data_IF_601741134571
#
_entry.id   IF_601741134571
#
_cell.length_a   1.000
_cell.length_b   1.000
_cell.length_c   1.000
_cell.angle_alpha   90.00
_cell.angle_beta   90.00
_cell.angle_gamma   90.00
#
_symmetry.space_group_name_H-M   'P 1'
#
loop_
_entity.id
_entity.type
_entity.pdbx_description
1 polymer ?
#
# COMPACT_ATOMS: atom_id res chain seq x y z
N UNK A 1 -23.43 -21.93 5.98
CA UNK A 1 -23.27 -20.57 5.78
C UNK A 1 -21.51 -20.40 6.56
N UNK A 2 -20.88 -20.60 5.56
CA UNK A 2 -19.23 -20.85 5.88
C UNK A 2 -18.83 -19.42 6.27
N UNK A 3 -17.94 -19.04 7.28
CA UNK A 3 -17.59 -18.53 7.60
C UNK A 3 -16.51 -17.09 6.87
N UNK A 4 -17.23 -15.86 6.95
CA UNK A 4 -16.67 -14.86 6.03
C UNK A 4 -15.67 -14.67 7.40
N UNK A 5 -14.29 -14.19 6.87
CA UNK A 5 -13.88 -14.21 7.93
C UNK A 5 -13.54 -12.00 8.12
N UNK A 6 -14.27 -11.89 8.78
CA UNK A 6 -15.21 -10.33 9.68
C UNK A 6 -14.06 -9.76 10.44
N UNK A 7 -13.16 -10.61 10.91
CA UNK A 7 -11.76 -10.20 11.70
C UNK A 7 -10.82 -9.66 11.42
N UNK A 8 -10.35 -8.45 11.54
CA UNK A 8 -9.37 -7.93 11.00
C UNK A 8 -8.53 -7.33 12.35
N UNK A 9 -7.37 -7.90 13.19
CA UNK A 9 -6.68 -7.62 14.15
C UNK A 9 -7.81 -7.78 15.36
N UNK A 10 -7.39 -6.77 16.38
CA UNK A 10 -8.81 -7.08 17.61
C UNK A 10 -10.14 -6.17 17.10
N UNK A 11 -10.83 -6.14 16.10
CA UNK A 11 -11.46 -6.10 15.77
C UNK A 11 -12.38 -7.15 14.88
N UNK A 12 -13.90 -7.40 15.48
CA UNK A 12 -14.93 -7.96 14.69
C UNK A 12 -15.56 -7.03 14.27
N UNK A 13 -15.86 -7.47 12.84
CA UNK A 13 -17.08 -6.17 11.77
C UNK A 13 -18.42 -7.33 11.94
N UNK A 14 -19.66 -6.26 11.92
CA UNK A 14 -20.92 -6.71 11.76
C UNK A 14 -21.59 -6.61 10.34
N UNK A 15 -20.75 -5.57 9.80
CA UNK A 15 -20.83 -6.76 8.18
C UNK A 15 -19.36 -6.57 7.23
N UNK A 16 -19.64 -7.23 5.98
CA UNK A 16 -18.32 -7.52 5.08
C UNK A 16 -18.12 -5.97 4.19
N UNK A 17 -19.24 -5.14 4.48
CA UNK A 17 -19.03 -3.77 3.63
C UNK A 17 -18.93 -2.81 4.68
N UNK A 18 -19.07 -2.78 6.08
CA UNK A 18 -17.87 -2.56 7.15
C UNK A 18 -16.79 -2.41 7.15
N UNK A 19 -16.31 -4.12 6.89
CA UNK A 19 -14.71 -4.35 6.97
C UNK A 19 -14.61 -3.74 6.11
N UNK A 20 -15.20 -4.12 4.36
CA UNK A 20 -14.67 -3.37 2.95
C UNK A 20 -14.34 -1.74 3.56
N UNK A 21 -15.10 -1.10 3.79
CA UNK A 21 -15.06 0.49 4.12
C UNK A 21 -13.82 0.60 5.04
N UNK A 22 -13.80 -0.04 5.50
CA UNK A 22 -12.72 0.61 6.88
C UNK A 22 -11.21 0.00 6.23
N UNK A 23 -10.99 -1.18 5.68
CA UNK A 23 -9.91 -1.70 5.04
C UNK A 23 -9.40 -0.63 4.25
N UNK A 24 -10.30 -0.24 3.12
CA UNK A 24 -10.64 -0.04 1.88
C UNK A 24 -9.95 1.83 2.50
N UNK A 25 -10.28 2.19 3.78
CA UNK A 25 -9.78 3.83 4.01
C UNK A 25 -8.46 3.49 4.68
N UNK A 26 -8.18 2.43 5.31
CA UNK A 26 -6.90 2.60 6.15
C UNK A 26 -5.64 2.08 4.99
N UNK A 27 -6.14 1.25 4.20
CA UNK A 27 -5.46 1.13 2.81
C UNK A 27 -4.99 2.70 2.37
N UNK A 28 -5.89 3.83 1.82
CA UNK A 28 -5.85 4.59 1.02
C UNK A 28 -4.48 5.74 2.39
N UNK A 29 -5.22 6.04 3.38
CA UNK A 29 -4.64 6.79 4.19
C UNK A 29 -2.69 6.52 4.57
N UNK A 30 -2.63 5.03 4.28
CA UNK A 30 -1.29 4.39 4.52
C UNK A 30 -0.62 4.86 2.86
N UNK A 31 -1.16 4.48 1.99
CA UNK A 31 -0.67 4.92 0.76
C UNK A 31 -0.46 7.01 0.44
N UNK A 32 -1.19 7.50 1.04
CA UNK A 32 -1.08 8.90 1.57
C UNK A 32 -0.14 9.44 1.99
N UNK A 33 -0.30 8.89 3.03
CA UNK A 33 0.94 9.06 4.07
C UNK A 33 2.37 8.76 3.37
N UNK A 34 2.63 8.23 2.82
CA UNK A 34 3.52 7.75 1.77
C UNK A 34 3.61 8.68 1.15
N UNK A 35 3.21 9.05 -0.04
CA UNK A 35 2.73 10.28 -1.27
C UNK A 35 3.31 11.56 -0.56
N UNK A 36 2.75 11.70 0.85
CA UNK A 36 2.72 13.11 1.25
C UNK A 36 4.10 13.12 2.02
N UNK A 37 4.92 12.18 2.59
CA UNK A 37 6.13 11.74 2.41
C UNK A 37 6.57 12.13 4.06
N UNK A 38 5.04 11.52 4.68
CA UNK A 38 4.89 11.55 6.35
C UNK A 38 5.23 10.32 6.65
N UNK A 39 5.24 9.29 5.80
CA UNK A 39 6.39 7.96 5.92
C UNK A 39 6.76 7.31 4.82
N UNK A 40 8.37 6.92 5.13
CA UNK A 40 9.34 6.42 4.06
C UNK A 40 8.23 5.14 2.99
N UNK A 41 8.86 5.85 1.89
CA UNK A 41 8.13 4.77 0.75
C UNK A 41 9.46 3.33 0.62
N UNK A 42 9.00 2.83 2.19
CA UNK A 42 9.84 1.13 2.37
C UNK A 42 8.90 0.09 2.19
N UNK A 43 9.36 -1.20 1.85
CA UNK A 43 8.96 -2.19 1.63
C UNK A 43 8.03 -2.79 2.54
N UNK A 44 8.70 -2.47 3.98
CA UNK A 44 7.40 -2.24 5.15
C UNK A 44 6.28 -1.72 5.37
N UNK A 45 6.41 -0.48 4.96
CA UNK A 45 4.88 0.38 4.93
C UNK A 45 4.26 0.08 3.79
N UNK A 46 5.20 -0.24 2.85
CA UNK A 46 3.66 -0.33 1.40
C UNK A 46 3.26 -2.04 1.86
N UNK A 47 3.80 -3.26 2.54
CA UNK A 47 3.18 -4.51 2.75
C UNK A 47 2.39 -4.19 3.30
N UNK A 48 2.39 -3.55 4.51
CA UNK A 48 1.15 -3.22 5.22
C UNK A 48 -0.60 -2.63 4.65
N UNK A 49 -0.16 -2.12 3.06
CA UNK A 49 -1.36 -1.47 2.12
C UNK A 49 -1.56 -2.88 1.54
N UNK A 50 -0.84 -3.69 1.03
CA UNK A 50 -0.92 -5.12 0.47
C UNK A 50 -1.61 -6.31 1.14
N UNK A 51 -1.13 -6.48 2.16
CA UNK A 51 -1.80 -7.16 3.09
C UNK A 51 -3.10 -6.72 3.58
N UNK A 52 -3.51 -5.67 3.73
CA UNK A 52 -4.73 -5.15 3.46
C UNK A 52 -6.00 -5.52 2.42
N UNK A 53 -5.32 -5.18 0.92
CA UNK A 53 -5.84 -5.23 0.06
C UNK A 53 -6.17 -7.22 -0.05
N UNK A 54 -4.91 -7.79 0.65
CA UNK A 54 -5.38 -9.46 0.13
C UNK A 54 -5.84 -9.72 1.16
N UNK A 55 -6.13 -8.90 2.21
CA UNK A 55 -7.50 -9.56 3.53
C UNK A 55 -8.57 -9.17 2.39
N UNK A 56 -8.92 -8.21 2.17
CA UNK A 56 -10.27 -7.69 2.05
C UNK A 56 -10.53 -8.84 0.15
N UNK A 57 -9.52 -9.28 -0.70
CA UNK A 57 -9.68 -10.47 -1.00
C UNK A 57 -10.33 -11.39 -0.75
N UNK A 58 -9.69 -11.56 0.07
CA UNK A 58 -9.69 -13.14 0.82
C UNK A 58 -11.47 -13.06 1.67
N UNK A 59 -11.06 -12.26 2.12
CA UNK A 59 -13.00 -11.76 2.85
C UNK A 59 -13.76 -12.07 1.81
N UNK A 60 -13.90 -12.05 0.48
CA UNK A 60 -14.75 -12.45 -0.95
C UNK A 60 -14.27 -13.22 -1.40
N UNK A 61 -13.53 -14.22 -1.31
CA UNK A 61 -13.18 -16.02 -1.28
C UNK A 61 -12.90 -15.34 -3.05
N UNK A 62 -11.94 -14.58 -3.30
CA UNK A 62 -11.06 -13.78 -4.40
C UNK A 62 -11.67 -12.71 -5.10
N UNK A 63 -12.68 -12.62 -5.35
CA UNK A 63 -13.56 -11.47 -6.13
C UNK A 63 -14.06 -10.83 -6.03
N UNK A 64 -13.25 -9.52 -5.47
CA UNK A 64 -14.26 -8.07 -4.64
C UNK A 64 -15.50 -7.56 -5.24
N UNK A 65 -16.36 -7.35 -4.95
CA UNK A 65 -17.51 -6.40 -5.79
C UNK A 65 -17.99 -5.49 -6.35
N UNK A 66 -18.36 -5.15 -7.19
CA UNK A 66 -18.73 -3.97 -8.36
C UNK A 66 -18.43 -3.03 -7.72
N UNK A 67 -18.96 -2.53 -6.13
CA UNK A 67 -19.31 -1.13 -5.54
C UNK A 67 -17.92 -0.83 -4.87
N UNK A 68 -16.96 -1.86 -5.00
CA UNK A 68 -15.60 -1.56 -4.14
C UNK A 68 -14.49 -1.72 -5.45
N UNK A 69 -14.90 -2.73 -6.66
CA UNK A 69 -13.89 -2.53 -7.16
C UNK A 69 -12.55 -1.91 -8.15
N UNK A 70 -13.60 -0.27 -8.63
CA UNK A 70 -12.49 0.78 -8.66
C UNK A 70 -11.65 0.92 -8.15
N UNK A 71 -12.27 1.38 -6.62
CA UNK A 71 -11.04 1.47 -4.98
C UNK A 71 -10.55 1.00 -4.95
N UNK A 72 -10.66 -0.69 -4.92
CA UNK A 72 -9.32 -1.70 -4.65
C UNK A 72 -8.32 -1.48 -5.84
N UNK A 73 -8.59 -1.50 -7.05
CA UNK A 73 -7.92 -1.53 -8.18
C UNK A 73 -7.40 0.01 -8.45
N UNK A 74 -7.77 0.89 -7.73
CA UNK A 74 -7.07 2.05 -7.72
C UNK A 74 -5.73 1.94 -6.86
N UNK A 75 -6.02 1.33 -5.61
CA UNK A 75 -5.41 1.45 -4.46
C UNK A 75 -4.03 0.48 -4.69
N UNK A 76 -4.44 -0.77 -5.75
CA UNK A 76 -3.28 -1.52 -6.42
C UNK A 76 -2.67 -0.66 -6.89
N UNK A 77 -3.04 -0.04 -7.76
CA UNK A 77 -2.29 0.76 -8.80
C UNK A 77 -1.04 1.78 -8.13
N UNK A 78 -1.81 2.55 -7.26
CA UNK A 78 -1.07 3.47 -6.42
C UNK A 78 0.06 2.53 -5.79
N UNK A 79 -0.51 1.64 -4.91
CA UNK A 79 0.86 0.43 -4.50
C UNK A 79 2.10 0.54 -5.50
N UNK A 80 1.41 0.08 -6.51
CA UNK A 80 2.48 -0.44 -7.97
C UNK A 80 3.63 0.93 -8.08
N UNK A 81 2.75 1.71 -8.41
CA UNK A 81 3.61 2.99 -8.19
C UNK A 81 4.62 3.31 -7.53
N UNK A 82 4.05 3.48 -5.91
CA UNK A 82 4.78 3.13 -4.91
C UNK A 82 6.21 2.42 -4.99
N UNK A 83 5.82 1.36 -5.27
CA UNK A 83 7.05 0.23 -5.51
C UNK A 83 7.65 0.53 -6.53
N UNK A 84 7.80 1.43 -7.47
CA UNK A 84 8.35 1.28 -8.69
C UNK A 84 9.02 2.76 -8.37
N UNK A 85 8.79 3.50 -7.93
CA UNK A 85 9.45 4.47 -7.01
C UNK A 85 10.56 4.56 -6.19
N UNK A 86 10.05 3.77 -5.41
CA UNK A 86 11.64 3.49 -4.23
C UNK A 86 13.23 2.61 -4.95
N UNK A 87 12.51 1.87 -6.28
CA UNK A 87 13.49 1.45 -7.30
C UNK A 87 13.79 2.55 -8.19
N UNK A 88 13.25 3.53 -8.34
CA UNK A 88 13.53 4.62 -9.49
C UNK A 88 15.11 5.19 -8.90
N UNK A 89 16.06 4.75 -8.47
CA UNK A 89 17.40 5.20 -8.72
C UNK A 89 18.15 4.21 -9.99
N UNK A 90 17.57 5.02 -10.87
CA UNK A 90 18.60 4.54 -12.34
C UNK A 90 19.99 4.28 -12.23
N UNK A 91 20.74 3.49 -12.14
CA UNK A 91 21.82 3.43 -11.79
C UNK A 91 22.73 4.37 -12.11
N UNK A 92 22.64 5.53 -13.08
CA UNK A 92 22.86 6.42 -13.52
C UNK A 92 22.98 7.26 -12.53
N UNK A 93 21.12 7.71 -12.17
CA UNK A 93 21.29 8.63 -11.08
C UNK A 93 21.93 8.10 -9.97
N UNK A 94 21.83 7.12 -9.43
CA UNK A 94 22.67 6.85 -8.40
C UNK A 94 24.23 7.21 -8.23
N UNK A 95 24.71 6.88 -9.54
CA UNK A 95 26.24 6.97 -9.84
C UNK A 95 27.06 8.82 -9.74
N UNK A 96 25.47 9.27 -10.30
CA UNK A 96 25.83 10.78 -10.53
C UNK A 96 26.07 11.56 -8.97
N UNK A 97 24.32 10.67 -7.63
CA UNK A 97 24.48 11.64 -6.93
C UNK A 97 25.41 10.78 -5.71
N UNK A 98 26.19 9.73 -5.84
CA UNK A 98 27.41 9.15 -5.00
C UNK A 98 28.54 10.10 -5.91
N UNK A 99 28.44 10.60 -7.09
CA UNK A 99 29.57 11.32 -7.52
C UNK A 99 29.87 13.24 -7.06
N UNK A 100 28.35 13.02 -6.20
CA UNK A 100 28.07 14.99 -5.97
C UNK A 100 28.39 14.71 -4.69
N UNK A 101 28.09 13.55 -3.84
CA UNK A 101 28.52 13.76 -2.55
C UNK A 101 29.60 13.86 -2.34
N UNK A 102 30.68 12.58 -2.92
CA UNK A 102 31.85 12.59 -2.75
C UNK A 102 32.76 14.09 -2.79
N UNK A 103 31.88 14.67 -3.85
CA UNK A 103 32.83 16.35 -3.89
C UNK A 103 32.64 17.08 -3.12
N UNK A 104 31.11 17.11 -1.95
CA UNK A 104 31.35 17.72 -0.66
C UNK A 104 32.01 17.54 0.53
N UNK A 105 32.34 16.34 0.54
CA UNK A 105 33.08 16.10 1.80
C UNK A 105 35.00 16.36 1.25
N UNK A 106 34.67 16.91 0.00
CA UNK A 106 36.67 17.05 -0.07
C UNK A 106 36.55 18.71 -0.48
N UNK A 107 35.92 19.25 0.15
CA UNK A 107 35.74 20.75 -0.44
C UNK A 107 35.94 21.29 1.71
#
# INVERSE_FOLDING_TARGET
>A
MEDMNLKYKDRIFVSIEQLSETLLHEINEQILYIDMGEKKNTHDQRNQAKFLLMHLQRAYKGTVPTQYRSTYNSLWSQLYRLEHQDEFKHPYLKTLFDKIHVIREHI
#
